data_IF_743364147006
#
_entry.id   IF_743364147006
#
_cell.length_a   1.000
_cell.length_b   1.000
_cell.length_c   1.000
_cell.angle_alpha   90.00
_cell.angle_beta   90.00
_cell.angle_gamma   90.00
#
_symmetry.space_group_name_H-M   'P 1'
#
loop_
_entity.id
_entity.type
_entity.pdbx_description
1 polymer ?
#
# COMPACT_ATOMS: atom_id res chain seq x y z
N UNK A 1 7.55 21.38 4.80
CA UNK A 1 7.07 20.54 5.99
C UNK A 1 5.67 21.05 6.77
N UNK A 2 4.22 20.80 6.19
CA UNK A 2 3.11 21.16 6.93
C UNK A 2 3.32 20.69 8.28
N UNK A 3 2.76 20.96 9.50
CA UNK A 3 2.72 20.39 11.20
C UNK A 3 2.09 19.16 10.92
N UNK A 4 2.61 17.96 11.59
CA UNK A 4 2.20 16.73 11.80
C UNK A 4 0.62 17.45 12.54
N UNK A 5 -0.13 16.51 12.30
CA UNK A 5 -1.45 17.10 12.89
C UNK A 5 -2.24 15.41 13.46
N UNK A 6 -2.57 15.06 14.76
CA UNK A 6 -3.41 14.15 14.94
C UNK A 6 -4.90 14.27 14.56
N UNK A 7 -5.64 13.45 13.90
CA UNK A 7 -6.83 13.02 12.82
C UNK A 7 -7.67 12.17 13.67
N UNK A 8 -8.75 11.90 13.67
CA UNK A 8 -9.75 10.59 13.82
C UNK A 8 -9.88 9.97 12.46
N UNK A 9 -9.82 8.59 12.12
CA UNK A 9 -9.64 7.70 10.61
C UNK A 9 -10.90 8.83 10.27
N UNK A 10 -12.37 8.65 10.40
CA UNK A 10 -13.30 9.06 9.59
C UNK A 10 -12.99 10.27 9.77
N UNK A 11 -12.77 11.50 10.30
CA UNK A 11 -11.81 12.74 10.03
C UNK A 11 -11.16 13.11 9.01
N UNK A 12 -9.97 12.14 8.85
CA UNK A 12 -9.46 11.76 7.50
C UNK A 12 -10.03 11.86 6.28
N UNK A 13 -10.65 10.82 6.06
CA UNK A 13 -11.42 10.33 5.19
C UNK A 13 -12.92 11.48 4.86
N UNK A 14 -13.49 12.16 5.77
CA UNK A 14 -14.77 12.97 5.87
C UNK A 14 -14.56 14.20 5.24
N UNK A 15 -13.15 14.92 5.54
CA UNK A 15 -12.74 16.40 5.40
C UNK A 15 -11.83 16.45 4.33
N UNK A 16 -11.77 15.14 3.66
CA UNK A 16 -11.16 15.02 2.07
C UNK A 16 -11.94 14.90 1.11
N UNK A 17 -12.73 15.98 1.18
CA UNK A 17 -14.12 16.24 -0.17
C UNK A 17 -12.66 16.58 -2.08
N UNK A 18 -12.89 15.65 -2.60
CA UNK A 18 -12.85 16.14 -3.97
C UNK A 18 -11.10 15.52 -4.08
N UNK A 19 -10.86 14.41 -2.54
CA UNK A 19 -9.21 14.07 -2.83
C UNK A 19 -9.47 12.81 -3.15
N UNK A 20 -8.00 11.83 -3.64
CA UNK A 20 -8.06 10.85 -3.79
C UNK A 20 -7.00 10.43 -3.11
N UNK A 21 -6.99 9.50 -2.14
CA UNK A 21 -5.63 8.83 -1.47
C UNK A 21 -5.26 7.39 -2.86
N UNK A 22 -4.21 7.49 -2.90
CA UNK A 22 -3.43 7.20 -4.21
C UNK A 22 -2.86 6.11 -3.06
N UNK A 23 -2.27 4.84 -3.62
CA UNK A 23 -1.25 3.54 -3.27
C UNK A 23 -0.50 3.87 -4.61
N UNK A 24 0.75 4.63 -4.44
CA UNK A 24 1.46 4.51 -5.50
C UNK A 24 1.85 2.92 -6.00
N UNK A 25 2.30 3.01 -7.89
CA UNK A 25 3.04 1.82 -8.09
C UNK A 25 4.40 0.94 -7.87
N UNK A 26 5.12 2.01 -6.89
CA UNK A 26 6.53 1.64 -6.65
C UNK A 26 6.01 0.57 -4.41
N UNK A 27 4.94 1.02 -3.90
CA UNK A 27 4.14 0.50 -2.67
C UNK A 27 3.69 -1.09 -3.06
N UNK A 28 4.16 -1.53 -1.99
CA UNK A 28 3.90 -2.83 -2.44
C UNK A 28 2.47 -3.77 -1.79
N UNK A 29 2.15 -4.64 -2.44
CA UNK A 29 0.50 -4.87 -2.22
C UNK A 29 -0.40 -5.22 -1.12
N UNK A 30 -0.97 -5.70 -0.79
CA UNK A 30 -2.13 -5.55 -0.04
C UNK A 30 -1.66 -6.97 0.59
N UNK A 31 -0.48 -6.32 1.85
CA UNK A 31 -0.15 -7.76 2.39
C UNK A 31 -0.81 -7.98 4.20
N UNK A 32 -1.31 -7.65 4.55
CA UNK A 32 -2.21 -7.73 6.08
C UNK A 32 -3.17 -8.80 6.01
N UNK A 33 -2.52 -9.56 6.83
CA UNK A 33 -3.59 -11.03 7.32
C UNK A 33 -4.67 -10.57 8.03
N UNK A 34 -5.97 -11.38 7.64
CA UNK A 34 -6.84 -11.65 8.62
C UNK A 34 -6.79 -12.20 10.16
N UNK A 35 -6.43 -13.03 10.44
CA UNK A 35 -5.72 -13.00 11.57
C UNK A 35 -4.47 -12.79 12.30
N UNK A 36 -4.02 -11.92 12.07
CA UNK A 36 -3.01 -11.08 12.66
C UNK A 36 -2.84 -9.67 12.45
N UNK A 37 -2.76 -8.96 11.55
CA UNK A 37 -2.97 -7.41 11.61
C UNK A 37 -4.15 -6.73 11.98
N UNK A 38 -5.27 -7.41 10.90
CA UNK A 38 -6.65 -7.14 10.66
C UNK A 38 -7.22 -7.62 11.92
N UNK A 39 -7.26 -8.80 12.61
CA UNK A 39 -7.66 -9.28 13.60
C UNK A 39 -7.24 -8.12 14.95
N UNK A 40 -5.93 -7.84 14.84
CA UNK A 40 -5.19 -6.64 16.08
C UNK A 40 -6.39 -4.72 15.48
N UNK A 41 -6.50 -5.04 14.15
CA UNK A 41 -7.39 -3.71 14.17
C UNK A 41 -8.52 -3.46 14.67
N UNK A 42 -9.22 -4.73 14.74
CA UNK A 42 -10.66 -5.24 15.39
C UNK A 42 -10.44 -5.14 16.83
N UNK A 43 -9.34 -5.77 17.26
CA UNK A 43 -8.91 -5.87 18.87
C UNK A 43 -9.58 -4.15 19.47
N UNK A 44 -8.43 -3.63 18.81
CA UNK A 44 -8.07 -2.00 19.15
C UNK A 44 -9.70 -1.24 19.18
N UNK A 45 -10.99 -1.47 17.84
CA UNK A 45 -12.03 -1.14 17.55
C UNK A 45 -13.00 -1.05 18.74
N UNK A 46 -12.50 -3.29 18.91
CA UNK A 46 -13.55 -3.40 20.21
C UNK A 46 -13.44 -2.89 21.22
N UNK A 47 -11.76 -2.56 21.77
CA UNK A 47 -12.24 -1.91 23.02
C UNK A 47 -12.01 -0.32 22.98
N UNK A 48 -12.07 -0.01 22.15
CA UNK A 48 -12.64 1.92 21.92
C UNK A 48 -14.22 1.55 22.35
N UNK A 49 -14.56 0.39 21.53
CA UNK A 49 -16.17 0.23 21.93
C UNK A 49 -16.69 0.10 22.98
N UNK A 50 -15.98 -0.92 23.52
CA UNK A 50 -16.50 -1.47 25.19
C UNK A 50 -15.94 -0.02 26.48
N UNK A 51 -15.31 1.24 25.60
CA UNK A 51 -14.71 1.54 26.58
C UNK A 51 -13.67 1.57 27.58
N UNK A 52 -12.76 0.43 26.92
CA UNK A 52 -11.65 0.60 27.30
C UNK A 52 -10.79 1.39 27.14
N UNK A 53 -10.84 1.96 26.25
CA UNK A 53 -10.08 4.03 25.39
C UNK A 53 -11.11 4.47 24.80
N UNK A 54 -10.58 6.03 25.91
CA UNK A 54 -11.34 6.76 25.21
C UNK A 54 -11.05 7.22 23.43
N UNK A 55 -9.84 6.94 23.47
CA UNK A 55 -9.47 7.26 21.55
C UNK A 55 -7.88 5.78 21.60
N UNK A 56 -7.86 5.78 20.44
CA UNK A 56 -6.69 4.80 20.23
C UNK A 56 -5.94 5.15 18.94
N UNK A 57 -4.26 5.13 19.45
CA UNK A 57 -3.68 5.43 18.39
C UNK A 57 -3.38 3.92 16.93
N UNK A 58 -3.80 4.77 16.15
CA UNK A 58 -3.57 3.84 15.08
C UNK A 58 -2.07 4.07 14.29
N UNK A 59 -1.44 4.89 14.91
CA UNK A 59 -0.09 5.22 13.55
C UNK A 59 -0.42 6.44 13.08
N UNK A 60 1.42 6.39 12.04
CA UNK A 60 1.33 7.49 11.01
C UNK A 60 0.86 7.22 9.93
N UNK A 61 0.39 8.01 9.19
CA UNK A 61 0.29 8.35 7.56
C UNK A 61 0.99 9.50 6.78
N UNK A 62 1.65 8.87 6.23
CA UNK A 62 2.35 9.75 5.57
C UNK A 62 2.34 10.01 4.15
N UNK A 63 1.90 11.34 3.25
CA UNK A 63 1.34 11.43 2.16
C UNK A 63 2.10 12.50 1.29
N UNK A 64 1.90 12.27 0.12
CA UNK A 64 2.58 13.74 -0.44
C UNK A 64 1.03 14.29 -1.45
N UNK A 65 0.80 15.88 -0.82
CA UNK A 65 -0.43 16.61 -1.41
C UNK A 65 -0.13 16.89 -3.05
N UNK A 66 -0.58 16.88 -3.92
CA UNK A 66 -0.53 16.52 -5.38
C UNK A 66 -1.72 17.67 -5.85
N UNK A 67 -2.20 18.78 -6.08
CA UNK A 67 -3.43 19.56 -6.73
C UNK A 67 -3.25 18.70 -8.88
N UNK A 68 -4.71 18.13 -8.64
CA UNK A 68 -5.11 17.18 -9.73
C UNK A 68 -5.73 18.69 -10.92
N UNK A 69 -6.19 19.30 -10.06
CA UNK A 69 -7.23 20.43 -10.69
C UNK A 69 -7.46 21.64 -9.45
N UNK A 70 -8.29 22.26 -9.95
CA UNK A 70 -8.64 23.35 -8.83
C UNK A 70 -9.52 23.27 -7.49
N UNK A 71 -10.45 21.88 -7.99
CA UNK A 71 -11.08 21.19 -7.04
C UNK A 71 -10.89 19.84 -6.40
N UNK A 72 -9.69 19.50 -7.44
CA UNK A 72 -9.29 18.04 -6.52
C UNK A 72 -7.83 17.56 -6.37
N UNK A 73 -7.27 17.14 -5.59
CA UNK A 73 -5.79 16.62 -5.22
C UNK A 73 -6.01 15.15 -5.02
N UNK A 74 -4.29 14.55 -5.21
CA UNK A 74 -4.20 13.60 -4.55
C UNK A 74 -3.40 13.16 -3.51
N UNK A 75 -3.77 12.39 -2.96
CA UNK A 75 -3.21 12.30 -1.09
C UNK A 75 -1.99 10.54 -1.96
N UNK A 76 -0.61 10.85 -2.25
CA UNK A 76 -0.05 9.97 -2.46
C UNK A 76 0.93 9.23 -1.38
N UNK A 77 0.68 7.69 -1.49
CA UNK A 77 0.73 7.84 0.41
C UNK A 77 2.04 6.71 0.52
N UNK A 78 2.80 7.51 0.88
CA UNK A 78 4.05 7.24 1.73
C UNK A 78 4.40 5.90 2.55
N UNK A 79 3.25 6.42 3.26
CA UNK A 79 3.73 5.53 4.66
C UNK A 79 1.77 5.44 5.28
N UNK A 80 1.34 3.76 5.96
CA UNK A 80 0.29 3.83 6.37
C UNK A 80 -0.68 2.97 5.29
N UNK A 81 -0.09 2.76 4.29
CA UNK A 81 -1.16 2.23 2.88
C UNK A 81 -2.43 1.00 3.50
N UNK A 82 -1.23 -0.21 4.28
CA UNK A 82 -2.41 -1.29 4.55
C UNK A 82 -3.50 -1.02 5.33
N UNK A 83 -3.11 0.22 6.60
CA UNK A 83 -4.00 0.76 7.47
C UNK A 83 -5.32 1.12 6.84
N UNK A 84 -4.88 2.38 6.22
CA UNK A 84 -5.76 2.88 5.20
C UNK A 84 -6.91 2.00 4.10
N UNK A 85 -6.31 1.23 3.54
CA UNK A 85 -6.77 -0.17 2.97
C UNK A 85 -7.70 -0.63 3.95
N UNK A 86 -7.25 -0.97 4.97
CA UNK A 86 -8.01 -1.65 5.86
C UNK A 86 -9.71 -1.03 6.34
N UNK A 87 -8.89 0.72 6.85
CA UNK A 87 -10.11 1.09 7.16
C UNK A 87 -11.57 1.41 5.86
N UNK A 88 -10.70 1.80 4.77
CA UNK A 88 -11.95 1.82 3.71
C UNK A 88 -12.58 0.39 3.48
N UNK A 89 -11.93 -0.89 3.74
CA UNK A 89 -12.98 -2.31 3.76
C UNK A 89 -13.85 -2.35 4.65
N UNK A 90 -13.34 -2.06 5.94
CA UNK A 90 -14.27 -1.80 7.37
C UNK A 90 -15.41 -0.72 6.93
N UNK A 91 -15.37 0.51 5.94
CA UNK A 91 -16.54 1.41 5.85
C UNK A 91 -17.53 0.89 5.14
N UNK A 92 -16.52 0.30 3.63
CA UNK A 92 -17.50 -0.84 2.83
C UNK A 92 -18.56 -1.92 3.40
N UNK A 93 -17.91 -2.38 4.26
CA UNK A 93 -18.37 -3.82 5.23
C UNK A 93 -19.66 -3.00 6.07
N UNK A 94 -19.53 -1.77 6.73
CA UNK A 94 -20.43 -1.09 7.26
C UNK A 94 -21.78 -0.54 6.20
N UNK A 95 -20.88 -0.16 5.40
CA UNK A 95 -22.70 0.31 4.10
C UNK A 95 -23.18 -0.93 4.04
N UNK A 96 -22.67 -1.99 3.56
CA UNK A 96 -23.26 -3.14 3.56
C UNK A 96 -24.03 -3.35 4.35
N UNK A 97 -24.12 -3.49 5.78
CA UNK A 97 -24.44 -3.69 7.47
C UNK A 97 -25.84 -2.27 6.82
N UNK A 98 -25.58 -1.73 6.59
CA UNK A 98 -26.66 -0.81 6.34
C UNK A 98 -27.48 -0.51 5.05
N UNK A 99 -27.30 -1.50 3.87
CA UNK A 99 -28.23 -2.08 3.04
C UNK A 99 -28.81 -2.76 3.25
N UNK A 100 -28.16 -4.09 3.98
CA UNK A 100 -29.40 -4.60 4.73
C UNK A 100 -30.21 -4.66 5.48
N UNK A 101 -30.24 -3.56 6.46
CA UNK A 101 -31.35 -3.23 7.25
C UNK A 101 -31.98 -2.23 6.51
N UNK A 102 -31.91 -1.96 5.10
CA UNK A 102 -32.89 -1.15 4.12
C UNK A 102 -32.61 0.55 4.53
N UNK A 103 -31.61 0.95 5.36
CA UNK A 103 -31.58 2.69 5.75
C UNK A 103 -30.81 3.28 4.62
N UNK A 104 -31.10 3.54 3.43
CA UNK A 104 -30.90 3.94 1.90
C UNK A 104 -30.13 5.41 2.08
N UNK A 105 -31.12 6.23 3.48
CA UNK A 105 -30.45 7.71 3.70
C UNK A 105 -28.88 7.77 4.40
N UNK A 106 -29.24 7.15 5.13
CA UNK A 106 -27.44 6.56 5.96
C UNK A 106 -26.44 6.00 4.69
N UNK A 107 -26.66 4.99 4.11
CA UNK A 107 -26.17 4.41 2.90
C UNK A 107 -25.60 5.55 2.18
N UNK A 108 -26.41 6.46 1.19
CA UNK A 108 -25.77 7.47 0.58
C UNK A 108 -25.12 8.22 1.17
N UNK A 109 -25.32 8.83 2.55
CA UNK A 109 -24.74 9.98 3.56
C UNK A 109 -23.25 8.79 3.51
N UNK A 110 -22.69 7.70 4.02
CA UNK A 110 -21.40 7.35 4.53
C UNK A 110 -20.78 7.20 2.83
N UNK A 111 -21.30 7.00 1.34
CA UNK A 111 -20.61 6.65 0.83
C UNK A 111 -20.08 8.03 -0.01
N UNK A 112 -20.89 9.32 0.11
CA UNK A 112 -20.85 10.23 -0.14
C UNK A 112 -19.32 11.11 0.92
N UNK A 113 -19.84 11.04 1.86
CA UNK A 113 -18.88 11.35 3.06
C UNK A 113 -17.25 10.60 2.87
N UNK A 114 -17.47 9.25 3.02
CA UNK A 114 -16.25 8.60 3.36
C UNK A 114 -15.55 7.89 2.21
N UNK A 115 -16.61 7.28 1.08
CA UNK A 115 -16.03 6.05 0.39
C UNK A 115 -15.94 6.84 -1.02
N UNK A 116 -16.55 7.90 -1.67
CA UNK A 116 -17.03 8.66 -2.83
C UNK A 116 -16.85 10.26 -3.36
N UNK A 117 -16.42 10.40 -4.09
CA UNK A 117 -16.19 11.91 -4.99
C UNK A 117 -17.56 12.24 -5.52
N UNK A 118 -18.67 12.04 -5.19
CA UNK A 118 -19.75 12.68 -5.65
C UNK A 118 -20.23 13.66 -6.80
N UNK A 119 -19.27 14.36 -6.70
CA UNK A 119 -19.36 15.81 -7.91
C UNK A 119 -18.07 15.87 -8.92
N UNK A 120 -17.13 14.39 -8.89
CA UNK A 120 -16.12 14.96 -9.59
C UNK A 120 -16.02 13.67 -10.51
N UNK A 121 -15.31 13.43 -11.38
CA UNK A 121 -15.26 12.52 -12.67
C UNK A 121 -15.21 11.41 -12.10
N UNK A 122 -15.07 9.98 -13.49
CA UNK A 122 -14.86 8.83 -12.65
C UNK A 122 -13.12 8.20 -12.43
N UNK A 123 -12.32 9.13 -12.70
CA UNK A 123 -11.18 9.52 -12.17
C UNK A 123 -11.09 8.78 -10.80
N UNK A 124 -11.56 9.92 -10.14
CA UNK A 124 -11.29 10.31 -8.93
C UNK A 124 -12.61 9.45 -8.19
N UNK A 125 -13.57 9.05 -8.73
CA UNK A 125 -15.13 8.60 -8.36
C UNK A 125 -15.05 7.87 -7.13
N UNK A 126 -13.81 7.34 -6.39
CA UNK A 126 -13.43 6.61 -5.27
C UNK A 126 -12.57 7.43 -5.15
N UNK A 127 -12.84 7.37 -3.15
CA UNK A 127 -11.37 8.40 -2.76
C UNK A 127 -10.01 7.35 -2.23
N UNK A 128 -10.71 5.78 -2.68
CA UNK A 128 -8.93 4.97 -2.54
C UNK A 128 -8.65 4.69 -3.76
N UNK A 129 -7.65 5.05 -4.50
CA UNK A 129 -7.13 4.31 -5.64
C UNK A 129 -5.90 3.27 -4.99
N UNK A 130 -6.13 1.78 -4.89
CA UNK A 130 -5.40 1.04 -5.05
C UNK A 130 -4.49 0.73 -5.66
N UNK A 131 -3.46 -0.06 -5.38
CA UNK A 131 -2.41 -0.93 -6.28
C UNK A 131 -3.29 -1.51 -7.59
N UNK A 132 -2.39 -1.39 -8.57
CA UNK A 132 -3.29 -2.07 -9.80
C UNK A 132 -3.72 -3.96 -9.60
N UNK A 133 -2.35 -4.54 -8.77
CA UNK A 133 -2.67 -5.69 -8.06
C UNK A 133 -3.98 -5.70 -7.53
N UNK A 134 -4.34 -5.03 -6.85
CA UNK A 134 -5.23 -5.29 -5.55
C UNK A 134 -6.60 -4.59 -6.58
N UNK A 135 -6.48 -4.07 -7.25
CA UNK A 135 -7.33 -2.68 -8.31
C UNK A 135 -8.57 -3.71 -8.54
N UNK A 136 -8.36 -4.85 -8.83
CA UNK A 136 -9.67 -5.44 -9.67
C UNK A 136 -10.78 -6.24 -8.43
N UNK A 137 -10.29 -6.60 -7.76
CA UNK A 137 -10.71 -7.21 -6.37
C UNK A 137 -11.16 -6.08 -5.75
N UNK A 138 -10.71 -5.63 -5.29
CA UNK A 138 -11.21 -3.98 -4.24
C UNK A 138 -12.42 -3.44 -5.31
N UNK A 139 -12.23 -3.18 -6.62
CA UNK A 139 -13.35 -2.44 -7.29
C UNK A 139 -14.83 -3.61 -7.25
N UNK A 140 -14.20 -5.24 -7.16
CA UNK A 140 -15.55 -5.59 -7.49
C UNK A 140 -16.02 -6.12 -5.94
N UNK A 141 -15.30 -5.26 -4.72
CA UNK A 141 -16.23 -5.14 -3.57
C UNK A 141 -16.65 -3.91 -3.19
N UNK A 142 -16.60 -2.72 -3.82
CA UNK A 142 -16.85 -1.43 -3.52
C UNK A 142 -17.93 -1.37 -4.79
N UNK A 143 -18.06 -2.10 -5.81
CA UNK A 143 -19.08 -2.18 -6.71
C UNK A 143 -20.80 -3.25 -6.60
N UNK A 144 -20.45 -3.37 -5.51
CA UNK A 144 -20.49 -5.11 -5.30
C UNK A 144 -21.21 -6.19 -6.39
N UNK A 145 -19.97 -6.24 -7.06
CA UNK A 145 -19.91 -7.18 -8.14
C UNK A 145 -18.89 -8.87 -7.30
N UNK A 146 -19.44 -8.92 -6.35
CA UNK A 146 -18.71 -9.97 -5.44
C UNK A 146 -18.52 -11.91 -6.33
N UNK A 147 -19.42 -11.67 -7.30
CA UNK A 147 -19.55 -12.97 -7.75
C UNK A 147 -18.73 -12.75 -9.00
N UNK A 148 -17.92 -12.12 -9.37
CA UNK A 148 -17.21 -11.44 -10.60
C UNK A 148 -15.21 -11.84 -9.79
N UNK A 149 -15.29 -12.06 -8.60
CA UNK A 149 -13.83 -11.77 -8.54
C UNK A 149 -13.40 -13.03 -9.40
N UNK A 150 -12.62 -13.21 -9.35
CA UNK A 150 -11.47 -14.08 -9.99
C UNK A 150 -10.63 -15.04 -9.23
N UNK A 151 -9.43 -13.91 -8.26
CA UNK A 151 -8.55 -13.96 -7.48
C UNK A 151 -9.38 -14.26 -5.65
N UNK A 152 -9.46 -15.77 -5.80
CA UNK A 152 -9.79 -15.76 -4.48
C UNK A 152 -9.34 -16.36 -3.31
N UNK A 153 -7.91 -16.18 -3.46
CA UNK A 153 -6.54 -15.42 -2.71
C UNK A 153 -6.39 -14.48 -2.12
N UNK A 154 -6.47 -13.15 -2.58
CA UNK A 154 -6.83 -12.13 -3.05
C UNK A 154 -6.44 -11.82 -1.25
N UNK A 155 -5.48 -11.09 -0.61
CA UNK A 155 -5.57 -10.66 0.75
C UNK A 155 -7.02 -9.73 0.89
N UNK A 156 -6.81 -8.62 -0.04
CA UNK A 156 -8.44 -7.91 -0.58
C UNK A 156 -9.36 -8.24 -0.17
N UNK A 157 -10.27 -9.44 -0.56
CA UNK A 157 -11.00 -10.59 -0.29
C UNK A 157 -11.14 -10.92 1.00
N UNK A 158 -10.17 -12.00 1.50
CA UNK A 158 -10.12 -12.52 2.55
C UNK A 158 -10.49 -11.74 3.48
N UNK A 159 -9.72 -10.28 3.61
CA UNK A 159 -9.72 -9.67 5.23
C UNK A 159 -11.06 -8.81 4.62
N UNK A 160 -12.03 -8.36 3.58
CA UNK A 160 -13.26 -8.23 3.48
C UNK A 160 -14.52 -8.80 3.95
N UNK A 161 -13.97 -10.11 4.02
CA UNK A 161 -14.77 -11.25 4.60
C UNK A 161 -14.70 -11.56 5.71
N UNK A 162 -13.40 -11.64 6.59
CA UNK A 162 -13.47 -11.66 8.08
C UNK A 162 -13.81 -10.36 8.72
N UNK A 163 -13.36 -9.24 7.99
CA UNK A 163 -13.93 -7.75 8.62
C UNK A 163 -15.94 -8.18 8.47
N UNK A 164 -16.23 -8.43 7.61
CA UNK A 164 -17.71 -8.45 7.31
C UNK A 164 -18.31 -9.60 8.45
N UNK A 165 -17.61 -10.73 8.53
CA UNK A 165 -18.07 -11.77 10.17
C UNK A 165 -17.86 -11.24 11.10
N UNK A 166 -16.51 -10.46 11.40
CA UNK A 166 -16.42 -9.67 13.01
C UNK A 166 -17.63 -8.76 12.85
N UNK A 167 -18.33 -8.51 11.83
CA UNK A 167 -18.79 -6.97 12.13
C UNK A 167 -20.10 -7.41 12.37
N UNK A 168 -20.75 -8.53 11.69
CA UNK A 168 -21.94 -9.20 11.87
C UNK A 168 -21.82 -9.89 14.02
N UNK A 169 -20.70 -10.34 14.23
CA UNK A 169 -20.80 -10.96 15.72
C UNK A 169 -20.71 -9.65 16.52
N UNK A 170 -20.11 -8.12 16.26
CA UNK A 170 -20.54 -6.95 16.62
C UNK A 170 -22.57 -6.62 16.71
N UNK A 171 -23.11 -7.14 15.94
CA UNK A 171 -24.63 -6.49 15.43
C UNK A 171 -24.55 -7.95 16.56
N UNK A 172 -24.26 -8.93 16.70
CA UNK A 172 -25.08 -9.95 17.85
C UNK A 172 -24.68 -9.46 19.18
N UNK A 173 -23.55 -8.92 19.83
CA UNK A 173 -23.51 -8.34 20.65
C UNK A 173 -24.06 -7.10 21.17
N UNK A 174 -25.09 -6.66 20.20
CA UNK A 174 -25.64 -5.95 20.64
C UNK A 174 -25.44 -4.23 19.90
N UNK A 175 -24.15 -4.16 19.14
CA UNK A 175 -24.04 -3.21 18.91
C UNK A 175 -24.39 -2.56 17.46
N UNK A 176 -24.69 -1.26 17.14
CA UNK A 176 -25.32 -1.08 16.07
C UNK A 176 -24.47 -0.21 15.29
N UNK A 177 -24.18 -0.01 13.81
CA UNK A 177 -23.82 0.57 12.86
C UNK A 177 -23.25 1.93 12.99
N UNK A 178 -23.96 2.50 13.80
CA UNK A 178 -23.39 3.95 14.48
C UNK A 178 -22.61 4.15 15.47
N UNK A 179 -22.99 3.17 16.57
CA UNK A 179 -21.97 2.98 17.33
C UNK A 179 -20.35 2.47 16.89
N UNK A 180 -20.64 1.66 15.84
CA UNK A 180 -19.16 0.91 15.24
C UNK A 180 -18.53 1.92 14.64
N UNK A 181 -19.52 3.06 13.91
CA UNK A 181 -18.38 4.41 13.30
C UNK A 181 -17.91 5.25 14.13
N UNK A 182 -18.47 5.44 15.21
CA UNK A 182 -18.44 6.48 16.29
C UNK A 182 -17.30 5.71 17.12
N UNK A 183 -16.67 4.99 17.24
CA UNK A 183 -15.62 3.83 17.73
C UNK A 183 -14.34 4.13 16.55
N UNK A 184 -14.30 3.69 15.80
CA UNK A 184 -13.95 3.91 14.40
C UNK A 184 -13.56 5.07 14.42
N UNK A 185 -13.86 6.54 13.94
CA UNK A 185 -13.54 7.57 14.03
C UNK A 185 -12.66 8.04 15.94
N UNK A 186 -12.92 7.40 17.05
CA UNK A 186 -11.84 7.41 18.16
C UNK A 186 -10.61 6.94 17.50
N UNK A 187 -10.62 5.96 16.71
CA UNK A 187 -9.11 5.80 15.95
C UNK A 187 -8.46 6.66 15.65
N UNK A 188 -7.50 7.38 15.85
CA UNK A 188 -6.49 8.23 14.83
C UNK A 188 -5.44 7.99 15.09
N UNK A 189 -4.97 8.69 13.72
CA UNK A 189 -3.70 8.79 13.42
C UNK A 189 -2.94 9.76 13.29
N UNK A 190 -1.63 9.95 13.19
CA UNK A 190 -1.06 11.42 12.71
C UNK A 190 -0.53 11.59 11.52
N UNK A 191 -1.61 12.51 10.87
CA UNK A 191 -1.17 12.72 9.52
C UNK A 191 0.24 13.49 8.87
N UNK A 192 1.12 13.30 8.26
CA UNK A 192 2.20 14.11 7.80
C UNK A 192 2.01 14.27 6.50
N UNK A 193 1.59 15.16 6.13
CA UNK A 193 1.58 15.91 4.47
C UNK A 193 3.26 16.34 4.16
N UNK A 194 3.80 16.10 3.45
CA UNK A 194 4.94 16.29 2.68
C UNK A 194 4.67 17.05 1.99
N UNK A 195 5.44 17.86 1.35
CA UNK A 195 5.41 18.93 0.26
C UNK A 195 6.49 18.13 -1.05
N UNK A 196 6.36 18.50 -2.88
CA UNK A 196 7.12 18.28 -3.51
C UNK A 196 8.53 18.91 -3.19
N UNK A 197 8.52 19.77 -2.23
CA UNK A 197 10.10 20.13 -2.00
C UNK A 197 11.06 19.58 -1.06
N UNK A 198 10.28 18.60 -0.32
CA UNK A 198 10.60 17.51 1.19
C UNK A 198 11.34 16.43 -0.14
N UNK A 199 12.18 16.13 0.43
CA UNK A 199 12.92 14.62 0.22
C UNK A 199 12.02 13.08 0.24
N UNK A 200 10.66 13.26 -0.43
CA UNK A 200 10.33 11.77 -0.16
C UNK A 200 10.72 10.42 0.16
N UNK A 201 11.95 10.61 -0.82
CA UNK A 201 12.64 9.37 -0.91
C UNK A 201 13.68 9.17 0.62
N UNK A 202 14.06 9.99 1.28
CA UNK A 202 14.72 10.04 2.30
C UNK A 202 13.65 10.10 3.70
N UNK A 203 12.65 11.02 3.53
CA UNK A 203 11.78 10.27 4.32
C UNK A 203 11.29 9.04 4.44
N UNK A 204 11.15 8.44 3.69
CA UNK A 204 10.45 6.94 3.44
C UNK A 204 11.81 5.88 3.92
N UNK A 205 12.81 6.17 3.36
CA UNK A 205 13.59 5.24 4.27
C UNK A 205 14.05 5.33 5.31
N UNK A 206 14.25 6.54 6.38
CA UNK A 206 14.07 6.87 7.53
C UNK A 206 12.79 6.08 8.43
N UNK A 207 11.47 6.28 7.69
CA UNK A 207 10.61 5.64 8.21
C UNK A 207 10.84 3.65 8.46
N UNK A 208 11.01 3.69 7.07
CA UNK A 208 11.59 1.61 6.98
C UNK A 208 12.76 1.91 8.11
N UNK A 209 13.45 2.35 8.25
CA UNK A 209 14.62 1.79 9.42
C UNK A 209 13.75 1.56 10.61
N UNK A 210 12.43 2.20 10.85
CA UNK A 210 11.38 2.11 12.32
C UNK A 210 10.64 0.73 12.35
N UNK A 211 10.21 0.79 10.69
CA UNK A 211 8.97 -0.04 10.60
C UNK A 211 9.00 -1.85 10.47
N UNK A 212 8.10 -2.16 9.73
CA UNK A 212 8.07 -3.76 8.93
C UNK A 212 9.26 -3.35 7.87
N UNK A 213 10.33 -3.76 7.81
CA UNK A 213 11.53 -3.65 6.78
C UNK A 213 11.12 -4.34 5.78
N UNK A 214 11.18 -3.41 4.94
CA UNK A 214 10.86 -3.75 3.19
C UNK A 214 12.27 -4.13 3.03
N UNK A 215 11.73 -5.09 2.05
CA UNK A 215 13.24 -5.97 1.11
C UNK A 215 14.34 -4.76 0.36
N UNK A 216 15.53 -5.26 0.23
CA UNK A 216 16.26 -4.15 -0.71
C UNK A 216 15.35 -3.93 -2.04
N UNK A 217 14.80 -5.49 -2.62
CA UNK A 217 13.77 -5.03 -3.92
C UNK A 217 12.81 -4.15 -3.60
N UNK A 218 12.50 -3.95 -2.76
CA UNK A 218 11.28 -3.08 -2.62
C UNK A 218 12.00 -2.00 -2.57
N UNK A 219 13.19 -1.54 -1.49
CA UNK A 219 13.62 0.05 -1.47
C UNK A 219 14.27 0.25 -3.23
N UNK A 220 14.36 -1.03 -3.70
CA UNK A 220 15.07 -0.05 -4.93
C UNK A 220 14.19 -0.05 -5.97
N UNK A 221 12.86 -0.90 -5.76
CA UNK A 221 11.73 -0.24 -7.14
C UNK A 221 11.12 1.60 -6.14
N UNK A 222 11.24 1.39 -5.32
CA UNK A 222 10.97 2.95 -4.90
C UNK A 222 11.55 4.05 -5.39
N UNK A 223 12.88 3.50 -4.88
CA UNK A 223 14.30 4.25 -5.64
C UNK A 223 14.26 4.82 -6.97
N UNK A 224 13.57 4.15 -7.87
CA UNK A 224 13.53 4.12 -9.07
C UNK A 224 12.18 4.88 -9.48
N UNK A 225 11.26 4.88 -8.76
CA UNK A 225 9.92 4.73 -9.26
C UNK A 225 9.57 6.50 -8.79
N UNK A 226 9.77 6.28 -7.62
CA UNK A 226 9.57 7.12 -6.89
C UNK A 226 9.65 8.95 -7.01
N UNK A 227 10.40 9.93 -7.49
CA UNK A 227 10.55 10.53 -7.90
C UNK A 227 9.71 11.31 -9.54
N UNK A 228 9.53 9.86 -10.31
CA UNK A 228 8.68 10.27 -11.63
C UNK A 228 7.64 10.89 -10.88
N UNK A 229 6.75 11.40 -12.44
CA UNK A 229 5.47 11.77 -12.18
C UNK A 229 4.58 10.86 -12.43
N UNK A 230 3.30 10.66 -11.74
CA UNK A 230 2.43 9.55 -11.74
C UNK A 230 2.22 8.87 -13.10
N UNK A 231 1.79 9.64 -14.17
CA UNK A 231 1.63 9.17 -15.62
C UNK A 231 3.05 7.91 -15.66
N UNK A 232 3.72 8.61 -15.49
CA UNK A 232 5.24 8.32 -15.78
C UNK A 232 6.07 7.48 -15.21
N UNK A 233 5.49 7.19 -14.26
CA UNK A 233 5.55 6.13 -12.77
C UNK A 233 4.89 4.63 -13.21
N UNK A 234 3.32 4.74 -13.47
CA UNK A 234 2.68 3.74 -14.37
C UNK A 234 2.98 3.11 -15.34
N UNK A 235 3.47 3.88 -16.30
CA UNK A 235 4.49 3.69 -17.71
C UNK A 235 5.48 2.78 -17.18
N UNK A 236 6.43 3.21 -16.44
CA UNK A 236 7.74 2.57 -15.97
C UNK A 236 7.71 1.26 -15.34
N UNK A 237 6.60 1.29 -14.36
CA UNK A 237 6.18 0.31 -13.83
C UNK A 237 5.78 -0.91 -14.82
N UNK A 238 5.13 -0.35 -15.79
CA UNK A 238 4.37 -1.56 -16.28
C UNK A 238 4.85 -1.86 -17.81
N UNK A 239 5.88 -0.91 -18.24
CA UNK A 239 6.70 -1.45 -19.45
C UNK A 239 8.01 -1.99 -18.79
N UNK A 240 8.87 -2.04 -17.71
CA UNK A 240 9.86 -2.43 -17.45
C UNK A 240 9.96 -3.09 -16.13
N UNK A 241 9.63 -2.42 -14.82
CA UNK A 241 9.48 -3.07 -13.91
C UNK A 241 8.20 -4.28 -13.59
N UNK A 242 7.27 -4.44 -13.84
CA UNK A 242 6.62 -6.01 -14.17
C UNK A 242 6.93 -7.08 -14.75
N UNK A 243 7.78 -6.46 -16.15
CA UNK A 243 8.80 -7.37 -17.13
C UNK A 243 9.85 -8.28 -16.12
N UNK A 244 10.31 -7.00 -15.22
CA UNK A 244 11.62 -7.44 -14.66
C UNK A 244 11.44 -8.63 -13.46
N UNK A 245 9.82 -8.36 -12.95
CA UNK A 245 9.16 -9.58 -11.87
C UNK A 245 8.88 -10.68 -13.10
N UNK A 246 8.13 -10.41 -13.80
CA UNK A 246 8.12 -11.67 -14.68
C UNK A 246 9.16 -12.31 -15.58
N UNK A 247 10.54 -12.14 -15.36
CA UNK A 247 11.22 -12.98 -16.28
C UNK A 247 12.05 -13.31 -14.71
N UNK A 248 12.37 -12.67 -13.12
CA UNK A 248 12.93 -13.14 -12.27
C UNK A 248 11.88 -13.78 -11.36
N UNK A 249 11.26 -13.26 -10.90
CA UNK A 249 10.19 -13.79 -10.15
C UNK A 249 9.53 -12.50 -9.22
N UNK A 250 7.78 -12.34 -9.00
CA UNK A 250 7.55 -11.56 -8.00
C UNK A 250 8.15 -12.10 -6.44
N UNK A 251 8.97 -12.80 -5.88
CA UNK A 251 9.02 -13.14 -4.47
C UNK A 251 9.95 -11.82 -4.47
N UNK A 252 10.08 -11.25 -3.37
CA UNK A 252 10.80 -10.82 -2.98
C UNK A 252 12.44 -10.67 -2.52
N UNK A 253 12.37 -11.87 -2.28
CA UNK A 253 13.91 -12.72 -1.70
C UNK A 253 14.32 -12.83 -3.15
N UNK A 254 14.13 -13.24 -4.14
CA UNK A 254 14.23 -13.64 -5.12
C UNK A 254 14.80 -12.69 -5.99
N UNK A 255 14.21 -11.59 -6.28
CA UNK A 255 13.95 -10.25 -6.65
C UNK A 255 15.44 -9.41 -5.72
N UNK A 256 16.14 -9.90 -4.30
CA UNK A 256 16.66 -9.46 -4.06
C UNK A 256 18.16 -10.19 -4.51
N UNK A 257 18.23 -11.43 -4.72
CA UNK A 257 18.96 -11.71 -5.03
C UNK A 257 19.37 -11.65 -6.45
N UNK A 258 18.70 -11.08 -6.91
CA UNK A 258 18.33 -10.54 -8.79
C UNK A 258 19.68 -8.97 -8.25
N UNK A 259 18.85 -8.51 -7.91
CA UNK A 259 19.59 -7.22 -7.38
C UNK A 259 21.09 -7.28 -7.06
N UNK A 260 21.45 -8.34 -6.03
CA UNK A 260 22.69 -8.80 -5.79
C UNK A 260 23.71 -8.98 -6.65
N UNK A 261 23.29 -10.26 -7.60
CA UNK A 261 24.15 -10.81 -8.54
C UNK A 261 24.34 -9.95 -9.70
N UNK A 262 23.41 -8.76 -10.27
CA UNK A 262 23.18 -7.29 -10.86
C UNK A 262 24.83 -6.72 -10.70
N UNK A 263 24.58 -6.31 -9.31
CA UNK A 263 26.13 -5.86 -8.63
C UNK A 263 27.25 -6.17 -8.89
N UNK A 264 26.99 -7.41 -8.48
CA UNK A 264 28.51 -8.22 -8.26
C UNK A 264 28.95 -8.20 -9.97
N UNK A 265 27.88 -8.08 -11.28
CA UNK A 265 28.78 -7.95 -12.26
C UNK A 265 29.14 -6.89 -12.70
N UNK A 266 28.11 -5.65 -11.96
CA UNK A 266 28.98 -4.63 -12.83
C UNK A 266 29.87 -3.72 -11.77
N UNK A 267 30.03 -4.25 -10.39
CA UNK A 267 30.82 -3.97 -9.18
C UNK A 267 32.29 -4.95 -9.25
N UNK A 268 32.49 -6.12 -10.08
CA UNK A 268 33.45 -6.91 -9.77
C UNK A 268 33.32 -7.28 -8.27
N UNK A 269 31.76 -7.25 -7.62
CA UNK A 269 32.59 -7.46 -6.14
C UNK A 269 30.81 -8.33 -5.79
N UNK A 270 31.28 -8.89 -4.61
CA UNK A 270 29.81 -9.84 -4.27
C UNK A 270 29.35 -8.94 -2.99
N UNK A 271 28.57 -7.85 -2.87
CA UNK A 271 27.95 -7.33 -2.41
C UNK A 271 27.47 -7.96 -0.61
N UNK A 272 27.12 -7.42 0.13
CA UNK A 272 26.71 -8.26 1.52
C UNK A 272 25.18 -8.18 1.12
N UNK A 273 24.65 -9.08 1.84
CA UNK A 273 23.03 -8.82 1.73
C UNK A 273 22.32 -7.81 1.91
N UNK A 274 22.96 -7.45 3.35
CA UNK A 274 22.08 -6.32 4.34
C UNK A 274 22.07 -4.78 3.66
N UNK A 275 22.96 -4.86 2.26
CA UNK A 275 23.98 -3.43 1.55
C UNK A 275 23.26 -3.05 0.28
N UNK A 276 22.52 -4.32 -0.24
CA UNK A 276 22.52 -4.45 -1.94
C UNK A 276 21.56 -2.93 -2.13
N UNK A 277 21.08 -2.89 -1.75
CA UNK A 277 20.03 -1.33 -1.89
C UNK A 277 21.21 -0.29 -1.69
N UNK A 278 22.24 0.24 -0.26
CA UNK A 278 23.06 1.35 -0.50
C UNK A 278 23.63 1.21 -1.70
N UNK A 279 24.68 -0.09 -1.72
CA UNK A 279 25.34 -0.21 -2.98
C UNK A 279 24.93 0.07 -4.25
N UNK A 280 23.36 -0.49 -4.57
CA UNK A 280 22.91 -0.22 -5.92
C UNK A 280 22.75 1.80 -5.68
N UNK A 281 22.57 1.99 -4.68
CA UNK A 281 21.83 3.72 -4.92
C UNK A 281 23.25 4.45 -5.35
N UNK A 282 24.29 3.96 -4.31
CA UNK A 282 25.95 4.56 -4.44
C UNK A 282 26.56 3.94 -6.19
N UNK A 283 25.85 2.86 -6.62
CA UNK A 283 27.09 2.60 -7.85
C UNK A 283 25.81 3.67 -8.91
N UNK A 284 24.33 3.91 -8.65
CA UNK A 284 24.03 4.94 -9.66
C UNK A 284 24.76 5.96 -9.54
N UNK A 285 24.42 6.97 -8.43
CA UNK A 285 24.72 8.40 -8.18
C UNK A 285 26.30 8.26 -8.46
N UNK A 286 27.42 7.23 -9.12
CA UNK A 286 28.88 7.13 -9.31
C UNK A 286 28.62 7.33 -11.24
N UNK A 287 27.77 6.76 -11.61
CA UNK A 287 27.55 6.34 -13.12
C UNK A 287 26.96 7.25 -13.83
N UNK A 288 25.90 7.96 -13.19
CA UNK A 288 25.33 9.10 -13.89
C UNK A 288 24.24 8.30 -14.93
N UNK A 289 23.74 7.36 -14.34
CA UNK A 289 22.97 6.44 -15.22
C UNK A 289 21.63 6.92 -15.75
N UNK A 290 20.59 7.30 -16.44
CA UNK A 290 19.87 7.63 -17.06
C UNK A 290 18.72 6.44 -16.98
N UNK A 291 17.89 6.65 -16.21
CA UNK A 291 16.66 5.75 -15.35
C UNK A 291 15.85 4.80 -16.28
N UNK A 292 15.70 5.60 -17.89
CA UNK A 292 15.71 4.48 -19.08
C UNK A 292 16.03 3.30 -19.38
N UNK A 293 17.82 4.09 -19.73
CA UNK A 293 19.17 3.00 -19.67
C UNK A 293 18.98 1.70 -18.99
N UNK A 294 19.13 2.50 -17.49
CA UNK A 294 19.28 1.70 -16.35
C UNK A 294 18.22 0.12 -16.34
N UNK A 295 16.58 1.13 -16.46
CA UNK A 295 15.94 -0.64 -16.92
C UNK A 295 16.33 -1.35 -18.20
N UNK A 296 16.36 -0.83 -19.07
CA UNK A 296 16.93 -2.15 -20.37
C UNK A 296 17.79 -2.83 -19.90
N UNK A 297 18.90 -2.08 -19.14
CA UNK A 297 20.10 -3.00 -18.50
C UNK A 297 19.66 -3.83 -17.69
N UNK A 298 18.84 -3.68 -16.87
CA UNK A 298 18.09 -4.60 -16.16
C UNK A 298 17.18 -5.43 -16.71
N UNK A 299 16.48 -5.43 -17.28
CA UNK A 299 15.57 -6.42 -18.42
C UNK A 299 16.46 -7.27 -19.21
N UNK A 300 17.26 -6.71 -19.43
CA UNK A 300 19.15 -7.53 -20.22
C UNK A 300 18.85 -8.77 -18.91
N UNK A 301 19.85 -8.40 -18.06
CA UNK A 301 20.27 -9.48 -16.97
C UNK A 301 19.34 -9.93 -16.53
N UNK A 302 17.94 -9.29 -16.35
CA UNK A 302 16.78 -10.47 -15.91
C UNK A 302 16.20 -11.60 -16.97
N UNK A 303 16.31 -11.24 -18.45
CA UNK A 303 16.37 -12.40 -19.39
C UNK A 303 17.18 -13.78 -18.85
N UNK A 304 18.25 -13.77 -18.68
CA UNK A 304 19.63 -14.45 -18.42
C UNK A 304 19.75 -15.16 -16.94
N UNK A 305 19.15 -14.45 -15.82
CA UNK A 305 18.98 -14.71 -14.70
C UNK A 305 18.60 -15.87 -14.01
N UNK A 306 18.73 -17.15 -13.94
CA UNK A 306 18.51 -18.40 -13.57
C UNK A 306 18.81 -18.72 -11.77
N UNK A 307 17.89 -18.84 -11.04
CA UNK A 307 17.89 -18.80 -9.61
C UNK A 307 18.48 -20.40 -9.45
N UNK A 308 18.05 -21.12 -9.83
CA UNK A 308 18.07 -22.84 -9.93
C UNK A 308 19.75 -22.50 -9.88
N UNK A 309 20.46 -22.18 -10.96
CA UNK A 309 21.87 -22.39 -11.06
C UNK A 309 22.59 -21.95 -10.01
N UNK A 310 22.28 -20.88 -9.15
CA UNK A 310 22.65 -20.36 -8.35
C UNK A 310 22.96 -20.96 -7.22
N UNK A 311 21.31 -22.13 -6.94
CA UNK A 311 21.31 -22.87 -5.73
C UNK A 311 22.44 -24.06 -5.59
N UNK A 312 22.66 -24.43 -6.88
CA UNK A 312 23.39 -25.60 -7.37
C UNK A 312 25.06 -25.32 -7.03
N UNK A 313 25.64 -23.72 -7.19
CA UNK A 313 26.93 -23.08 -7.58
C UNK A 313 27.51 -23.44 -5.54
N UNK A 314 26.10 -22.50 -4.66
CA UNK A 314 26.33 -22.64 -3.34
C UNK A 314 26.24 -23.69 -2.63
N UNK A 315 25.86 -24.64 -3.11
CA UNK A 315 25.72 -26.66 -2.61
C UNK A 315 27.11 -27.07 -2.92
N UNK A 316 27.65 -26.85 -3.82
CA UNK A 316 29.13 -26.89 -4.22
C UNK A 316 30.25 -26.29 -3.23
N UNK A 317 29.90 -24.72 -2.92
CA UNK A 317 30.66 -23.80 -2.15
C UNK A 317 30.93 -24.97 -0.34
N UNK A 318 29.66 -25.33 -0.14
CA UNK A 318 29.77 -25.32 1.39
C UNK A 318 30.08 -26.82 1.46
N UNK A 319 30.50 -27.75 0.41
CA UNK A 319 30.73 -29.29 0.52
C UNK A 319 32.57 -28.94 0.54
N UNK A 320 33.20 -27.94 0.02
CA UNK A 320 34.84 -27.17 0.00
C UNK A 320 34.74 -26.83 1.17
N UNK A 321 34.64 -26.69 2.74
CA UNK A 321 34.62 -26.13 4.20
C UNK A 321 34.46 -26.89 4.56
#
# INVERSE_FOLDING_TARGET
MSEPKRTGLLQLLGNSLGCQFVIPVYQRNYTWAAEREVKQYFDDLQSVLKGDYKNHFMGIIIYLEKAIDFSSREFSIIDGQQRLTTTFLIIYAIKQLLVNCNDTEKVKQLEGQYLTNPYHNDKIKYKLKPLVADDDVYRCIVEDRMDEITDKESNVLKNYQYISNRLNELLLQGYDANAILMALDKLYVVCVPISEEDNAQKIFESINATGVKLTSADLIRNYLLMDLQSDVQEKYYADYWKKLEDNVSTDSKTLELFFRMYLAIKTYNLVPKNNVYREFVKWIEEHDTDIKDLFEDLLEYAKIFNPVSYTHLRAHETLRH
#
